data_IF_110206837521
#
_entry.id   IF_110206837521
#
_cell.length_a   1.000
_cell.length_b   1.000
_cell.length_c   1.000
_cell.angle_alpha   90.00
_cell.angle_beta   90.00
_cell.angle_gamma   90.00
#
_symmetry.space_group_name_H-M   'P 1'
#
loop_
_entity.id
_entity.type
_entity.pdbx_description
1 polymer ?
#
# COMPACT_ATOMS: atom_id res chain seq x y z
N UNK A 1 -15.37 14.25 5.18
CA UNK A 1 -13.58 14.37 5.45
C UNK A 1 -13.34 15.70 5.83
N UNK A 2 -12.70 15.63 6.76
CA UNK A 2 -11.60 16.94 6.96
C UNK A 2 -9.96 16.95 6.48
N UNK A 3 -9.75 17.95 6.11
CA UNK A 3 -8.18 18.04 5.82
C UNK A 3 -7.66 18.40 7.17
N UNK A 4 -6.64 16.95 7.27
CA UNK A 4 -5.51 17.34 8.85
C UNK A 4 -4.80 17.33 8.18
N UNK A 5 -3.41 18.05 8.59
CA UNK A 5 -1.93 17.74 8.64
C UNK A 5 -1.33 18.12 10.14
N UNK A 6 -0.63 16.50 10.25
CA UNK A 6 0.38 16.40 11.68
C UNK A 6 1.30 15.90 11.22
N UNK A 7 2.55 16.61 11.65
CA UNK A 7 3.97 15.78 11.31
C UNK A 7 4.25 14.01 11.48
N UNK A 8 2.98 13.52 11.90
CA UNK A 8 3.39 12.11 12.43
C UNK A 8 2.78 11.72 10.56
N UNK A 9 1.90 12.16 10.36
CA UNK A 9 1.04 12.19 9.11
C UNK A 9 2.10 12.24 7.50
N UNK A 10 2.77 13.59 7.75
CA UNK A 10 3.64 13.56 6.78
C UNK A 10 5.53 12.59 7.04
N UNK A 11 5.51 12.44 8.03
CA UNK A 11 6.64 11.34 8.46
C UNK A 11 6.09 9.95 7.70
N UNK A 12 5.18 9.91 8.13
CA UNK A 12 4.17 8.45 7.46
C UNK A 12 4.21 8.38 5.91
N UNK A 13 3.49 9.43 5.62
CA UNK A 13 3.36 9.48 4.47
C UNK A 13 5.00 9.56 3.24
N UNK A 14 6.07 9.98 4.16
CA UNK A 14 7.10 10.35 3.41
C UNK A 14 7.95 8.73 3.27
N UNK A 15 7.93 8.50 4.40
CA UNK A 15 8.47 7.13 4.54
C UNK A 15 7.91 5.94 3.48
N UNK A 16 6.51 5.52 3.95
CA UNK A 16 5.82 4.85 2.67
C UNK A 16 5.93 4.89 1.33
N UNK A 17 5.83 6.22 1.27
CA UNK A 17 6.38 6.69 -0.25
C UNK A 17 7.96 6.61 -0.95
N UNK A 18 8.53 6.39 0.00
CA UNK A 18 10.16 6.09 -0.05
C UNK A 18 10.30 4.66 -0.04
N UNK A 19 9.41 3.98 0.66
CA UNK A 19 9.74 2.59 0.75
C UNK A 19 9.05 1.73 -0.59
N UNK A 20 8.08 2.34 -1.19
CA UNK A 20 6.84 2.04 -2.10
C UNK A 20 7.85 2.43 -3.40
N UNK A 21 8.49 3.22 -3.52
CA UNK A 21 9.38 4.07 -4.92
C UNK A 21 10.68 2.93 -4.89
N UNK A 22 11.20 2.61 -3.78
CA UNK A 22 12.55 1.62 -3.66
C UNK A 22 12.15 0.08 -3.82
N UNK A 23 10.64 -0.15 -3.97
CA UNK A 23 9.96 -1.50 -4.16
C UNK A 23 9.68 -1.50 -4.95
N UNK A 24 9.08 -0.21 -5.71
CA UNK A 24 9.00 -0.22 -7.63
C UNK A 24 9.95 -0.11 -8.20
N UNK A 25 11.04 0.12 -8.00
CA UNK A 25 12.59 0.06 -8.71
C UNK A 25 12.94 -0.70 -8.95
N UNK A 26 13.27 -1.73 -8.05
CA UNK A 26 13.27 -2.84 -7.72
C UNK A 26 12.67 -4.50 -8.36
N UNK A 27 11.33 -3.75 -8.34
CA UNK A 27 10.50 -4.81 -9.01
C UNK A 27 10.53 -4.63 -10.44
N UNK A 28 10.36 -3.53 -11.17
CA UNK A 28 10.83 -2.78 -12.14
C UNK A 28 11.86 -3.71 -12.72
N UNK A 29 12.88 -3.72 -12.44
CA UNK A 29 14.14 -3.76 -12.72
C UNK A 29 14.57 -5.14 -12.83
N UNK A 30 14.15 -5.85 -11.93
CA UNK A 30 14.94 -7.08 -11.22
C UNK A 30 13.50 -8.14 -11.27
N UNK A 31 12.39 -7.36 -10.91
CA UNK A 31 11.04 -8.63 -11.24
C UNK A 31 10.74 -9.07 -9.99
N UNK A 32 12.07 -9.00 -8.79
CA UNK A 32 11.68 -9.65 -7.87
C UNK A 32 12.13 -8.63 -6.79
N UNK A 33 11.63 -8.27 -5.80
CA UNK A 33 12.11 -7.72 -4.41
C UNK A 33 12.27 -8.76 -3.38
N UNK A 34 13.98 -8.45 -3.04
CA UNK A 34 13.93 -9.54 -1.97
C UNK A 34 13.50 -9.52 -0.84
N UNK A 35 13.21 -10.59 0.34
CA UNK A 35 12.43 -10.77 1.73
C UNK A 35 13.80 -10.02 2.38
N UNK A 36 14.17 -9.83 2.38
CA UNK A 36 15.51 -8.95 3.24
C UNK A 36 15.03 -7.68 3.37
N UNK A 37 15.28 -7.00 2.10
CA UNK A 37 14.87 -5.41 1.90
C UNK A 37 13.21 -5.65 2.63
N UNK A 38 12.16 -6.56 1.95
CA UNK A 38 10.86 -6.39 2.62
C UNK A 38 10.90 -5.90 4.30
N UNK A 39 11.36 -6.84 4.30
CA UNK A 39 11.40 -7.44 6.07
C UNK A 39 11.96 -5.67 6.60
N UNK A 40 13.09 -5.53 5.99
CA UNK A 40 13.84 -3.99 6.83
C UNK A 40 12.83 -2.97 6.15
N UNK A 41 12.39 -2.78 5.57
CA UNK A 41 11.63 -1.53 5.30
C UNK A 41 10.16 -1.51 6.18
N UNK A 42 10.07 -3.16 6.00
CA UNK A 42 8.62 -2.88 7.20
C UNK A 42 9.04 -2.48 8.42
N UNK A 43 10.20 -3.17 9.20
CA UNK A 43 10.61 -2.73 10.51
C UNK A 43 11.03 -1.72 10.63
N UNK A 44 11.26 -0.82 9.75
CA UNK A 44 11.87 0.51 9.58
C UNK A 44 10.70 1.71 9.87
N UNK A 45 9.80 1.09 9.01
CA UNK A 45 7.98 1.97 8.63
C UNK A 45 7.74 1.74 10.36
N UNK A 46 7.43 0.08 10.49
CA UNK A 46 6.69 0.34 11.88
C UNK A 46 7.48 1.27 13.03
N UNK A 47 9.22 0.92 13.42
CA UNK A 47 9.61 2.01 14.33
C UNK A 47 9.89 3.54 14.09
N UNK A 48 9.49 3.59 12.79
CA UNK A 48 8.98 5.18 12.54
C UNK A 48 7.40 5.30 13.09
N UNK A 49 6.37 4.89 12.54
CA UNK A 49 5.12 4.84 12.83
C UNK A 49 4.82 4.78 14.81
N UNK A 50 6.02 3.71 15.45
CA UNK A 50 5.48 3.78 17.18
C UNK A 50 6.19 4.97 17.09
N UNK A 51 7.64 5.59 17.12
CA UNK A 51 7.88 6.47 17.49
C UNK A 51 7.17 7.95 17.06
N UNK A 52 7.26 7.74 15.83
CA UNK A 52 6.32 9.33 15.85
C UNK A 52 4.81 9.54 16.33
N UNK A 53 4.32 8.92 16.95
CA UNK A 53 3.06 8.38 17.85
C UNK A 53 1.60 8.35 16.72
N UNK A 54 2.08 8.13 15.58
CA UNK A 54 1.28 7.97 14.38
C UNK A 54 0.33 6.38 14.76
N UNK A 55 0.78 5.37 15.05
CA UNK A 55 0.29 4.36 15.31
C UNK A 55 -0.94 3.99 16.80
N UNK A 56 -0.78 5.46 17.48
CA UNK A 56 -1.26 5.56 19.02
C UNK A 56 -3.00 6.50 18.32
N UNK A 57 -1.96 7.49 17.84
CA UNK A 57 -3.21 8.63 17.10
C UNK A 57 -4.10 7.84 15.94
N UNK A 58 -3.98 6.57 15.59
CA UNK A 58 -4.72 6.09 14.69
C UNK A 58 -4.63 4.79 14.30
N UNK A 59 -4.57 4.16 16.10
CA UNK A 59 -4.93 2.70 15.86
C UNK A 59 -5.55 1.77 15.46
N UNK A 60 -7.46 2.55 15.46
CA UNK A 60 -8.09 2.04 15.05
C UNK A 60 -8.50 1.61 13.50
N UNK A 61 -7.42 2.75 12.79
CA UNK A 61 -7.27 2.14 11.74
C UNK A 61 -6.26 1.94 10.63
N UNK A 62 -5.28 1.60 11.78
CA UNK A 62 -3.89 0.69 11.58
C UNK A 62 -4.55 -0.44 11.89
N UNK A 63 -5.80 -1.02 13.06
CA UNK A 63 -6.07 -2.32 13.29
C UNK A 63 -6.80 -2.37 12.41
N UNK A 64 -7.69 -2.08 11.22
CA UNK A 64 -8.72 -2.05 11.17
C UNK A 64 -8.35 -2.31 8.99
N UNK A 65 -7.11 -1.12 8.73
CA UNK A 65 -6.89 -1.28 7.53
C UNK A 65 -5.74 -2.64 7.08
N UNK A 66 -4.93 -2.79 8.43
CA UNK A 66 -4.24 -3.87 8.89
C UNK A 66 -4.80 -5.75 8.97
N UNK A 67 -5.88 -4.96 9.01
CA UNK A 67 -6.78 -6.92 8.74
C UNK A 67 -6.97 -6.57 7.24
N UNK A 68 -7.46 -5.85 6.71
CA UNK A 68 -8.36 -6.02 5.39
C UNK A 68 -6.99 -6.12 4.93
N UNK A 69 -5.82 -5.46 4.39
CA UNK A 69 -4.85 -5.44 3.67
C UNK A 69 -4.09 -7.27 4.29
N UNK A 70 -4.05 -7.66 5.47
CA UNK A 70 -3.96 -8.90 5.16
C UNK A 70 -4.44 -9.95 4.75
N UNK A 71 -5.88 -10.17 5.24
CA UNK A 71 -6.49 -10.72 5.07
C UNK A 71 -6.93 -11.05 3.13
N UNK A 72 -7.14 -9.49 2.70
CA UNK A 72 -7.39 -9.58 0.82
C UNK A 72 -5.70 -10.25 0.82
N UNK A 73 -5.35 -9.13 1.25
CA UNK A 73 -3.73 -9.37 0.32
C UNK A 73 -2.68 -10.77 0.49
N UNK A 74 -3.16 -11.61 1.38
CA UNK A 74 -2.63 -12.92 1.54
C UNK A 74 -3.52 -14.10 0.65
N UNK A 75 -5.45 -13.44 0.28
CA UNK A 75 -6.08 -14.16 0.13
C UNK A 75 -5.71 -14.15 -1.86
N UNK A 76 -5.55 -12.93 -1.66
CA UNK A 76 -4.98 -12.53 -3.45
C UNK A 76 -3.43 -13.19 -3.88
N UNK A 77 -2.57 -13.42 -2.83
CA UNK A 77 -0.95 -14.20 -2.89
C UNK A 77 -1.41 -15.80 -3.24
N UNK A 78 -2.43 -16.06 -1.81
CA UNK A 78 -3.16 -18.03 -2.34
C UNK A 78 -3.57 -18.05 -3.67
N UNK A 79 -4.23 -17.02 -4.15
CA UNK A 79 -5.27 -17.73 -5.63
C UNK A 79 -4.17 -17.30 -6.77
N UNK A 80 -2.66 -16.58 -6.56
CA UNK A 80 -1.86 -16.12 -7.65
C UNK A 80 -2.05 -15.09 -8.41
N UNK A 81 -3.42 -14.14 -7.82
CA UNK A 81 -3.44 -12.69 -8.60
C UNK A 81 -2.10 -12.05 -8.07
N UNK A 82 -1.54 -12.43 -6.55
CA UNK A 82 -0.24 -11.11 -6.30
C UNK A 82 1.07 -12.03 -6.12
N UNK A 83 2.06 -11.40 -6.58
CA UNK A 83 3.45 -12.12 -5.67
C UNK A 83 3.78 -11.68 -4.48
N UNK A 84 4.33 -12.69 -4.03
CA UNK A 84 4.81 -12.77 -2.58
C UNK A 84 5.36 -11.05 -2.32
N UNK A 85 5.81 -10.40 -3.28
CA UNK A 85 6.35 -9.10 -2.89
C UNK A 85 5.17 -8.04 -2.79
N UNK A 86 3.99 -7.77 -3.88
CA UNK A 86 2.81 -7.32 -3.99
C UNK A 86 2.23 -7.54 -2.32
N UNK A 87 1.96 -8.63 -2.06
CA UNK A 87 1.37 -8.86 -0.67
C UNK A 87 2.09 -8.26 0.52
N UNK A 88 3.14 -8.16 0.76
CA UNK A 88 3.98 -7.34 1.80
C UNK A 88 4.07 -6.20 1.76
N UNK A 89 3.73 -5.98 0.46
CA UNK A 89 3.77 -4.42 0.03
C UNK A 89 2.72 -3.53 0.70
N UNK A 90 1.27 -3.92 0.21
CA UNK A 90 0.28 -3.47 0.90
C UNK A 90 0.19 -3.96 2.39
N UNK A 91 0.48 -5.18 3.06
CA UNK A 91 0.70 -5.05 4.48
C UNK A 91 1.47 -3.93 4.79
N UNK A 92 2.78 -3.96 4.63
CA UNK A 92 3.85 -2.85 4.92
C UNK A 92 2.85 -1.13 4.72
N UNK A 93 2.35 -0.97 3.98
CA UNK A 93 1.28 0.21 3.51
C UNK A 93 0.17 -0.41 4.94
N UNK A 94 -0.75 -0.88 5.34
CA UNK A 94 -1.16 -0.73 6.38
C UNK A 94 -0.37 -0.59 7.96
N UNK A 95 0.46 -1.23 7.76
CA UNK A 95 1.45 -1.03 9.31
C UNK A 95 2.00 0.90 9.17
N UNK A 96 2.61 1.01 7.95
CA UNK A 96 3.02 2.62 8.44
C UNK A 96 2.09 3.84 7.61
N UNK A 97 1.10 3.66 6.79
CA UNK A 97 0.49 4.26 6.54
C UNK A 97 -0.83 4.11 6.18
N UNK A 98 -1.67 4.04 7.53
CA UNK A 98 -3.10 3.33 6.68
C UNK A 98 -4.12 4.12 6.18
N UNK A 99 -4.86 4.10 5.31
CA UNK A 99 -6.16 5.13 4.69
C UNK A 99 -5.05 6.46 4.95
N UNK A 100 -5.76 7.49 4.76
CA UNK A 100 -5.73 9.06 4.05
C UNK A 100 -4.69 9.27 5.49
N UNK A 101 -3.99 9.89 4.94
CA UNK A 101 -3.16 10.90 5.82
C UNK A 101 -3.00 12.24 5.94
N UNK A 102 -3.44 13.18 4.49
CA UNK A 102 -4.08 14.38 4.88
C UNK A 102 -5.43 14.91 4.10
N UNK A 103 -5.82 13.69 5.20
CA UNK A 103 -7.65 13.45 5.22
C UNK A 103 -7.65 12.75 6.74
N UNK A 104 -9.02 12.88 6.68
CA UNK A 104 -10.05 12.19 7.98
C UNK A 104 -11.21 12.07 7.93
N UNK A 105 -11.77 10.73 7.41
CA UNK A 105 -13.29 10.75 8.43
C UNK A 105 -13.64 10.20 9.69
N UNK A 106 -14.59 10.93 9.81
CA UNK A 106 -15.21 10.62 10.86
C UNK A 106 -15.27 9.15 11.71
N UNK A 107 -15.15 8.16 10.59
CA UNK A 107 -15.84 6.85 11.00
C UNK A 107 -14.20 6.28 10.28
N UNK A 108 -12.86 5.92 11.77
CA UNK A 108 -11.98 5.58 10.57
C UNK A 108 -11.52 3.43 10.59
N UNK A 109 -13.18 3.44 11.04
CA UNK A 109 -13.35 1.94 10.54
C UNK A 109 -13.47 1.55 9.17
N UNK A 110 -14.46 2.62 8.92
CA UNK A 110 -15.03 2.69 7.36
C UNK A 110 -14.09 3.40 6.48
N UNK A 111 -13.30 4.59 6.51
CA UNK A 111 -12.02 4.85 6.33
C UNK A 111 -11.33 3.26 6.06
N UNK A 112 -10.83 2.67 7.00
CA UNK A 112 -10.01 1.73 6.57
C UNK A 112 -10.15 0.40 5.68
N UNK A 113 -11.59 0.41 5.71
CA UNK A 113 -12.59 -0.47 4.97
C UNK A 113 -12.49 -0.26 3.36
N UNK A 114 -12.74 1.17 3.09
CA UNK A 114 -12.89 1.52 2.04
C UNK A 114 -11.40 2.15 0.87
N UNK A 115 -10.46 3.06 1.89
CA UNK A 115 -9.27 2.87 1.42
C UNK A 115 -8.80 1.42 1.60
N UNK A 116 -8.48 0.44 1.81
CA UNK A 116 -8.02 -0.62 1.60
C UNK A 116 -8.68 -1.65 0.27
N UNK A 117 -10.18 -1.48 -0.01
CA UNK A 117 -10.64 -1.65 -0.81
C UNK A 117 -10.40 -1.00 -2.31
N UNK A 118 -10.24 0.24 -1.89
CA UNK A 118 -10.29 0.99 -3.48
C UNK A 118 -9.05 0.83 -3.59
N UNK A 119 -7.61 0.75 -3.25
CA UNK A 119 -6.42 0.65 -3.28
C UNK A 119 -5.88 -0.96 -3.90
N UNK A 120 -6.88 -2.21 -3.66
CA UNK A 120 -6.46 -3.48 -3.87
C UNK A 120 -7.25 -3.48 -5.20
N UNK A 121 -8.43 -2.98 -5.27
CA UNK A 121 -9.39 -2.90 -6.56
C UNK A 121 -8.92 -2.18 -7.32
N UNK A 122 -7.92 -0.93 -7.43
CA UNK A 122 -7.71 -0.01 -8.69
C UNK A 122 -6.67 -1.30 -9.22
N UNK A 123 -5.66 -1.77 -8.19
CA UNK A 123 -4.69 -2.35 -8.32
C UNK A 123 -5.20 -3.87 -9.69
N UNK A 124 -5.88 -4.58 -9.13
CA UNK A 124 -6.54 -5.53 -9.79
C UNK A 124 -7.36 -5.40 -11.03
N UNK A 125 -7.78 -3.89 -11.18
CA UNK A 125 -8.62 -3.76 -12.37
C UNK A 125 -7.44 -3.14 -13.47
N UNK A 126 -6.22 -2.31 -12.52
CA UNK A 126 -5.15 -1.78 -13.31
C UNK A 126 -4.32 -3.55 -14.33
N UNK A 127 -4.51 -3.71 -13.21
CA UNK A 127 -3.35 -5.31 -13.77
C UNK A 127 -4.58 -6.20 -14.70
N UNK A 128 -5.76 -6.32 -14.37
CA UNK A 128 -6.75 -6.66 -15.34
C UNK A 128 -7.13 -6.10 -16.79
N UNK A 129 -6.52 -4.56 -16.78
CA UNK A 129 -6.95 -3.95 -18.15
C UNK A 129 -5.67 -4.21 -18.99
N UNK A 130 -4.33 -4.32 -18.45
CA UNK A 130 -3.10 -4.20 -18.77
C UNK A 130 -2.84 -5.73 -19.57
N UNK A 131 -3.48 -6.62 -18.37
CA UNK A 131 -3.36 -8.31 -19.25
C UNK A 131 -4.45 -8.47 -20.55
N UNK A 132 -5.69 -7.77 -21.12
CA UNK A 132 -6.81 -7.41 -21.55
C UNK A 132 -5.73 -7.34 -22.89
N UNK A 133 -5.30 -5.75 -22.93
CA UNK A 133 -4.81 -5.08 -23.96
C UNK A 133 -3.73 -5.84 -24.54
N UNK A 134 -2.82 -6.27 -23.82
CA UNK A 134 -1.26 -6.95 -23.28
C UNK A 134 -1.47 -8.33 -24.01
N UNK A 135 -1.08 -8.66 -25.46
CA UNK A 135 -1.09 -10.01 -26.02
C UNK A 135 -0.44 -11.27 -24.64
N UNK A 136 -1.76 -11.93 -24.24
CA UNK A 136 -1.02 -13.00 -23.41
C UNK A 136 0.00 -14.01 -24.03
N UNK A 137 0.58 -14.35 -25.06
CA UNK A 137 1.34 -14.72 -26.01
C UNK A 137 2.77 -13.75 -26.04
N UNK A 138 3.12 -13.05 -25.70
CA UNK A 138 3.96 -12.26 -25.25
C UNK A 138 4.52 -11.86 -23.89
N UNK A 139 3.66 -12.27 -23.15
CA UNK A 139 4.07 -11.73 -21.59
C UNK A 139 4.85 -12.98 -21.19
N UNK A 140 6.56 -12.77 -21.18
CA UNK A 140 7.25 -13.42 -20.43
C UNK A 140 7.91 -13.26 -19.07
N UNK A 141 7.32 -11.99 -18.55
CA UNK A 141 7.50 -12.03 -17.22
C UNK A 141 6.12 -11.30 -16.28
N UNK A 142 6.37 -11.05 -15.72
CA UNK A 142 5.20 -11.24 -14.84
C UNK A 142 4.70 -9.58 -14.16
N UNK A 143 3.99 -8.67 -14.40
CA UNK A 143 3.19 -7.40 -14.23
C UNK A 143 3.98 -6.78 -12.83
N UNK A 144 4.55 -5.55 -13.03
CA UNK A 144 5.28 -5.09 -11.62
C UNK A 144 4.23 -4.21 -10.96
N UNK A 145 3.60 -5.12 -10.44
CA UNK A 145 2.37 -4.44 -9.28
C UNK A 145 2.43 -3.74 -8.38
N UNK A 146 3.74 -3.41 -7.84
CA UNK A 146 4.63 -2.05 -6.85
C UNK A 146 4.15 -0.76 -7.18
N UNK A 147 4.48 -0.71 -8.48
CA UNK A 147 4.21 0.31 -9.03
C UNK A 147 3.26 1.17 -9.21
N UNK A 148 1.93 0.01 -9.46
CA UNK A 148 0.38 0.00 -9.61
C UNK A 148 0.16 1.09 -8.29
N UNK A 149 0.68 -0.21 -6.78
CA UNK A 149 0.04 0.29 -5.76
C UNK A 149 1.00 1.66 -5.34
N UNK A 150 1.73 2.07 -5.80
CA UNK A 150 2.56 3.11 -5.19
C UNK A 150 1.64 4.18 -5.63
N UNK A 151 1.16 4.52 -6.96
CA UNK A 151 0.12 5.27 -8.00
C UNK A 151 -1.19 5.08 -6.94
N UNK A 152 -1.42 3.94 -7.00
CA UNK A 152 -2.86 4.27 -6.41
C UNK A 152 -2.96 4.82 -5.13
N UNK A 153 -1.72 4.59 -4.09
CA UNK A 153 -1.54 5.36 -3.00
C UNK A 153 -1.51 6.84 -3.30
N UNK A 154 -0.42 7.35 -4.12
CA UNK A 154 -0.46 8.66 -4.59
C UNK A 154 -1.60 9.48 -4.66
N UNK A 155 -2.55 8.43 -5.68
CA UNK A 155 -3.58 9.11 -6.60
C UNK A 155 -4.82 9.55 -5.17
N UNK A 156 -4.76 8.03 -4.26
CA UNK A 156 -5.66 8.78 -3.00
C UNK A 156 -5.56 9.60 -2.30
N UNK A 157 -3.99 9.65 -1.61
CA UNK A 157 -3.67 10.96 -1.32
C UNK A 157 -3.48 12.14 -1.60
N UNK A 158 -3.40 12.64 -3.02
CA UNK A 158 -3.83 13.72 -3.76
C UNK A 158 -5.03 13.74 -3.40
N UNK A 159 -6.18 13.17 -3.28
CA UNK A 159 -7.48 13.27 -3.79
C UNK A 159 -7.93 14.00 -2.08
N UNK A 160 -7.36 13.01 -0.67
CA UNK A 160 -7.33 13.63 0.45
C UNK A 160 -7.10 14.97 0.86
N UNK A 161 -6.79 15.70 -0.11
CA UNK A 161 -6.13 17.07 0.22
C UNK A 161 -7.32 17.93 -0.67
N UNK A 162 -8.29 17.48 -1.69
CA UNK A 162 -9.27 18.13 -1.96
C UNK A 162 -10.52 17.85 -1.43
#
# INVERSE_FOLDING_TARGET
>A
MAFEITGSSIISFVVLTSLLLIYSILDIRNRRVSNRVMIAGAVIGFVVVLTSGHLFERIILHLTAGTIMILFGYTLFRIGSFGGADAKSVITMAIVSPGLEFGKWNDPILEGVVISGIILSSVLLIAYVYSRFYNQSKIEKPIPLIPIILGAYLLIQIIAIF
#
